data_IF_903745474371
#
_entry.id   IF_903745474371
#
_cell.length_a   1.000
_cell.length_b   1.000
_cell.length_c   1.000
_cell.angle_alpha   90.00
_cell.angle_beta   90.00
_cell.angle_gamma   90.00
#
_symmetry.space_group_name_H-M   'P 1'
#
loop_
_entity.id
_entity.type
_entity.pdbx_description
1 polymer ?
#
# COMPACT_ATOMS: atom_id res chain seq x y z
N UNK A 1 -17.26 -23.98 2.12
CA UNK A 1 -17.19 -23.49 4.16
C UNK A 1 -16.13 -24.97 4.72
N UNK A 2 -16.61 -26.22 5.10
CA UNK A 2 -16.03 -27.24 6.08
C UNK A 2 -14.83 -27.76 5.04
N UNK A 3 -14.82 -28.28 3.60
CA UNK A 3 -14.02 -28.97 2.89
C UNK A 3 -12.79 -28.01 2.45
N UNK A 4 -13.09 -26.23 2.62
CA UNK A 4 -11.81 -25.35 2.18
C UNK A 4 -11.24 -25.32 4.11
N UNK A 5 -11.75 -25.22 5.20
CA UNK A 5 -11.51 -25.27 6.56
C UNK A 5 -10.17 -26.58 7.07
N UNK A 6 -10.97 -27.71 6.12
CA UNK A 6 -10.09 -28.66 6.72
C UNK A 6 -8.60 -29.02 5.87
N UNK A 7 -9.21 -28.05 4.68
CA UNK A 7 -7.72 -27.89 3.68
C UNK A 7 -6.66 -27.16 3.98
N UNK A 8 -7.32 -26.18 4.28
CA UNK A 8 -5.91 -25.20 4.87
C UNK A 8 -5.58 -25.83 6.39
N UNK A 9 -6.07 -26.08 7.10
CA UNK A 9 -5.82 -26.74 7.99
C UNK A 9 -4.22 -27.80 7.98
N UNK A 10 -4.85 -29.05 6.85
CA UNK A 10 -3.78 -29.18 6.16
C UNK A 10 -2.46 -28.84 6.08
N UNK A 11 -2.81 -28.13 5.20
CA UNK A 11 -1.58 -27.20 4.71
C UNK A 11 -1.00 -26.73 5.49
N UNK A 12 -1.36 -26.39 6.40
CA UNK A 12 -0.76 -25.76 7.62
C UNK A 12 0.22 -26.30 8.49
N UNK A 13 -0.38 -28.07 8.72
CA UNK A 13 0.55 -29.44 8.90
C UNK A 13 1.38 -29.14 8.22
N UNK A 14 1.38 -29.04 7.44
CA UNK A 14 2.40 -29.54 5.89
C UNK A 14 3.62 -28.31 5.76
N UNK A 15 3.19 -27.12 6.35
CA UNK A 15 4.34 -26.31 6.37
C UNK A 15 4.85 -26.07 8.00
N UNK A 16 4.32 -26.91 8.74
CA UNK A 16 4.98 -26.81 10.09
C UNK A 16 6.02 -28.20 9.93
N UNK A 17 5.16 -29.64 9.32
CA UNK A 17 6.51 -30.28 9.04
C UNK A 17 7.15 -30.15 8.21
N UNK A 18 7.18 -29.22 7.02
CA UNK A 18 8.52 -28.80 6.58
C UNK A 18 9.79 -27.99 7.23
N UNK A 19 8.79 -27.21 8.10
CA UNK A 19 10.06 -26.48 8.84
C UNK A 19 10.53 -27.19 9.78
N UNK A 20 9.91 -28.58 10.73
CA UNK A 20 10.78 -29.33 11.47
C UNK A 20 11.80 -30.04 10.43
N UNK A 21 11.54 -30.63 9.69
CA UNK A 21 12.36 -31.29 8.69
C UNK A 21 13.28 -30.37 8.26
N UNK A 22 13.79 -29.23 8.32
CA UNK A 22 14.27 -28.07 7.59
C UNK A 22 15.16 -28.11 8.96
N UNK A 23 14.26 -27.57 9.76
CA UNK A 23 15.13 -27.09 11.23
C UNK A 23 16.26 -28.76 11.89
N UNK A 24 15.51 -29.49 11.63
CA UNK A 24 16.42 -31.10 11.47
C UNK A 24 17.72 -31.38 10.76
N UNK A 25 17.43 -31.00 9.46
CA UNK A 25 18.19 -31.06 8.58
C UNK A 25 19.64 -29.75 8.87
N UNK A 26 19.17 -28.64 9.03
CA UNK A 26 20.16 -27.68 9.18
C UNK A 26 20.18 -27.06 10.10
N UNK A 27 19.43 -27.43 11.01
CA UNK A 27 19.66 -26.74 12.46
C UNK A 27 18.00 -25.54 13.02
N UNK A 28 17.85 -25.62 13.51
CA UNK A 28 16.51 -24.86 14.12
C UNK A 28 16.63 -23.68 13.88
N UNK A 29 18.06 -22.84 14.41
CA UNK A 29 18.20 -21.14 14.45
C UNK A 29 18.68 -20.89 12.87
N UNK A 30 18.84 -21.62 11.64
CA UNK A 30 19.13 -21.53 10.53
C UNK A 30 17.82 -21.96 9.79
N UNK A 31 17.02 -22.68 10.12
CA UNK A 31 15.59 -22.49 9.56
C UNK A 31 14.57 -21.16 9.96
N UNK A 32 14.71 -21.12 11.15
CA UNK A 32 13.98 -19.40 11.66
C UNK A 32 14.52 -18.02 10.89
N UNK A 33 15.84 -18.49 10.80
CA UNK A 33 16.70 -17.41 10.21
C UNK A 33 16.01 -17.36 9.10
N UNK A 34 16.10 -18.22 8.00
CA UNK A 34 15.69 -18.42 6.90
C UNK A 34 14.07 -17.41 6.91
N UNK A 35 13.14 -17.94 7.73
CA UNK A 35 11.99 -17.74 7.65
C UNK A 35 11.80 -16.08 8.22
N UNK A 36 12.23 -15.49 8.74
CA UNK A 36 12.63 -14.22 9.10
C UNK A 36 13.53 -13.50 7.91
N UNK A 37 14.32 -14.26 6.97
CA UNK A 37 14.42 -13.84 5.97
C UNK A 37 13.57 -13.31 4.40
N UNK A 38 12.91 -14.82 4.48
CA UNK A 38 12.09 -14.49 3.35
C UNK A 38 10.67 -13.32 3.69
N UNK A 39 9.66 -13.71 4.90
CA UNK A 39 8.94 -12.07 5.42
C UNK A 39 9.87 -10.49 4.70
N UNK A 40 11.16 -10.53 5.37
CA UNK A 40 11.65 -9.08 5.08
C UNK A 40 12.10 -9.28 3.91
N UNK A 41 12.59 -10.01 2.93
CA UNK A 41 12.85 -9.95 1.68
C UNK A 41 11.55 -9.49 1.14
N UNK A 42 10.32 -10.42 1.03
CA UNK A 42 9.15 -10.33 0.79
C UNK A 42 8.48 -8.82 0.55
N UNK A 43 8.72 -8.58 2.39
CA UNK A 43 7.67 -6.73 2.47
C UNK A 43 8.83 -5.79 1.63
N UNK A 44 10.39 -6.24 1.39
CA UNK A 44 10.71 -5.21 0.80
C UNK A 44 10.80 -5.19 -0.93
N UNK A 45 10.43 -6.34 -1.15
CA UNK A 45 10.00 -6.58 -2.35
C UNK A 45 8.74 -5.71 -3.02
N UNK A 46 7.88 -5.27 -2.03
CA UNK A 46 6.45 -5.00 -2.28
C UNK A 46 6.68 -3.82 -2.19
N UNK A 47 7.42 -3.22 -0.91
CA UNK A 47 7.68 -1.92 -0.43
C UNK A 47 8.54 -0.80 -1.32
N UNK A 48 9.57 -1.82 -2.22
CA UNK A 48 10.48 -0.72 -2.50
C UNK A 48 11.03 -1.20 -3.73
N UNK A 49 11.05 -2.62 -4.45
CA UNK A 49 11.49 -3.37 -5.92
C UNK A 49 10.43 -2.97 -6.52
N UNK A 50 9.25 -3.18 -6.43
CA UNK A 50 8.09 -3.08 -7.36
C UNK A 50 8.18 -1.56 -7.73
N UNK A 51 8.00 -0.96 -6.84
CA UNK A 51 7.64 0.61 -6.98
C UNK A 51 8.74 1.08 -7.72
N UNK A 52 9.68 0.51 -7.57
CA UNK A 52 11.41 1.26 -8.40
C UNK A 52 10.95 0.98 -9.74
N UNK A 53 10.83 -0.51 -10.18
CA UNK A 53 10.76 -0.85 -10.99
C UNK A 53 9.62 -0.06 -11.95
N UNK A 54 8.53 0.01 -11.38
CA UNK A 54 7.79 0.88 -12.14
C UNK A 54 7.65 2.15 -12.46
N UNK A 55 8.38 2.96 -11.64
CA UNK A 55 9.11 4.29 -12.24
C UNK A 55 10.03 4.36 -12.95
N UNK A 56 10.71 3.15 -13.60
CA UNK A 56 11.44 3.15 -14.53
C UNK A 56 10.87 3.19 -15.90
N UNK A 57 9.93 3.34 -16.29
CA UNK A 57 8.61 3.77 -16.91
C UNK A 57 8.71 4.76 -17.56
N UNK A 58 9.06 6.22 -16.40
CA UNK A 58 9.02 7.27 -16.41
C UNK A 58 10.63 7.50 -18.12
N UNK A 59 11.32 6.76 -17.77
CA UNK A 59 12.52 6.83 -19.09
C UNK A 59 12.40 5.92 -20.22
N UNK A 60 11.72 4.54 -20.10
CA UNK A 60 11.58 3.40 -20.92
C UNK A 60 10.17 3.21 -21.51
N UNK A 61 10.17 3.68 -22.62
CA UNK A 61 8.56 3.66 -23.72
C UNK A 61 8.72 2.23 -23.68
N UNK A 62 9.45 1.01 -23.66
CA UNK A 62 8.97 -0.26 -23.51
C UNK A 62 9.25 -1.11 -22.20
N UNK A 63 8.61 -2.18 -21.64
CA UNK A 63 8.90 -2.63 -20.49
C UNK A 63 10.12 -3.37 -20.55
N UNK A 64 11.32 -3.30 -19.16
CA UNK A 64 12.33 -3.87 -19.37
C UNK A 64 11.86 -4.84 -17.88
N UNK A 65 12.41 -6.55 -17.93
CA UNK A 65 12.49 -7.11 -17.37
C UNK A 65 13.21 -7.26 -15.84
N UNK A 66 12.12 -7.61 -14.69
CA UNK A 66 12.37 -7.18 -13.51
C UNK A 66 13.21 -8.44 -12.67
N UNK A 67 13.59 -9.23 -13.10
CA UNK A 67 13.92 -10.35 -12.44
C UNK A 67 15.80 -10.56 -12.43
N UNK A 68 16.43 -9.88 -13.29
CA UNK A 68 18.05 -9.51 -13.78
C UNK A 68 18.41 -8.50 -12.26
N UNK A 69 17.51 -7.58 -12.40
CA UNK A 69 17.93 -6.68 -11.43
C UNK A 69 17.51 -7.17 -9.76
N UNK A 70 16.28 -7.88 -10.01
CA UNK A 70 15.54 -8.50 -8.36
C UNK A 70 16.67 -9.46 -7.93
N UNK A 71 17.63 -10.28 -8.77
CA UNK A 71 18.52 -10.98 -8.16
C UNK A 71 19.36 -10.39 -7.53
N UNK A 72 19.84 -9.14 -7.99
CA UNK A 72 21.10 -8.23 -7.74
C UNK A 72 20.89 -7.99 -6.17
N UNK A 73 19.88 -7.06 -6.38
CA UNK A 73 18.96 -6.27 -5.46
C UNK A 73 18.71 -7.35 -3.87
N UNK A 74 18.12 -8.43 -4.45
CA UNK A 74 17.90 -9.36 -3.24
C UNK A 74 19.20 -10.14 -2.36
N UNK A 75 20.13 -10.12 -3.22
CA UNK A 75 21.59 -10.44 -2.59
C UNK A 75 22.43 -8.96 -1.84
N UNK A 76 21.96 -7.83 -1.92
CA UNK A 76 22.48 -6.94 -0.98
C UNK A 76 21.81 -6.95 0.58
N UNK A 77 22.18 -6.56 1.70
CA UNK A 77 21.57 -6.78 2.76
C UNK A 77 20.60 -6.14 2.73
N UNK A 78 19.25 -6.15 3.62
CA UNK A 78 18.46 -4.86 3.56
C UNK A 78 18.74 -4.10 4.99
N UNK A 79 18.20 -2.60 4.59
CA UNK A 79 18.42 -1.81 5.56
C UNK A 79 17.98 -2.01 7.01
N UNK A 80 18.83 -2.09 8.33
CA UNK A 80 18.11 -2.98 9.52
C UNK A 80 17.27 -2.15 10.00
N UNK A 81 16.81 -0.55 9.68
CA UNK A 81 15.63 -0.16 9.82
C UNK A 81 14.67 -0.60 9.38
N UNK A 82 14.85 -0.78 8.07
CA UNK A 82 13.34 -1.91 7.62
C UNK A 82 13.26 -3.16 8.19
N UNK A 83 14.71 -3.54 8.09
CA UNK A 83 14.33 -5.30 8.82
C UNK A 83 13.71 -5.14 9.93
N UNK A 84 13.90 -4.54 11.23
CA UNK A 84 13.95 -4.26 12.17
C UNK A 84 12.31 -4.21 12.30
N UNK A 85 11.40 -3.43 11.57
CA UNK A 85 10.34 -2.48 11.75
C UNK A 85 9.22 -3.67 11.37
N UNK A 86 9.88 -3.96 9.94
CA UNK A 86 9.10 -5.26 8.89
C UNK A 86 9.16 -7.14 10.30
N UNK A 87 10.12 -7.31 10.51
CA UNK A 87 10.22 -8.34 11.70
C UNK A 87 9.21 -7.94 12.57
N UNK A 88 9.34 -6.84 13.47
CA UNK A 88 8.27 -6.35 14.62
C UNK A 88 6.60 -6.51 14.24
N UNK A 89 6.23 -5.89 12.81
CA UNK A 89 5.37 -6.27 12.50
C UNK A 89 4.47 -7.25 12.34
N UNK A 90 5.63 -8.62 11.65
CA UNK A 90 5.30 -9.65 11.30
C UNK A 90 5.15 -10.65 12.33
N UNK A 91 5.75 -10.26 14.13
CA UNK A 91 5.36 -11.06 14.68
C UNK A 91 4.16 -10.75 15.96
N UNK A 92 3.71 -9.37 15.20
CA UNK A 92 2.55 -9.09 16.03
C UNK A 92 0.98 -10.07 15.01
N UNK A 93 1.69 -9.74 13.71
CA UNK A 93 0.41 -10.84 12.91
C UNK A 93 -0.35 -11.61 13.30
N UNK A 94 -1.25 -11.85 13.51
CA UNK A 94 -2.52 -13.41 14.17
C UNK A 94 -3.01 -14.13 13.06
N UNK A 95 -2.65 -15.08 12.99
CA UNK A 95 -2.95 -16.02 11.97
C UNK A 95 -4.41 -16.16 11.51
N UNK A 96 -4.85 -16.06 10.34
CA UNK A 96 -6.40 -16.51 9.81
C UNK A 96 -6.85 -17.34 10.10
N UNK A 97 -7.90 -17.87 10.13
CA UNK A 97 -7.96 -19.27 10.17
C UNK A 97 -8.63 -19.71 8.71
N UNK A 98 -8.21 -19.14 7.67
CA UNK A 98 -8.22 -19.13 5.86
C UNK A 98 -6.93 -18.94 5.51
N UNK A 99 -5.74 -18.80 5.83
CA UNK A 99 -4.51 -18.49 5.59
C UNK A 99 -4.09 -20.09 5.40
N UNK A 100 -3.26 -20.34 4.22
CA UNK A 100 -3.25 -21.31 3.89
C UNK A 100 -1.61 -21.49 4.77
N UNK A 101 -1.28 -20.36 4.96
CA UNK A 101 0.18 -20.60 5.67
C UNK A 101 0.21 -20.17 7.14
N UNK A 102 0.76 -20.84 7.99
CA UNK A 102 1.30 -19.67 9.55
C UNK A 102 1.73 -18.63 9.58
N UNK A 103 1.38 -17.84 10.52
CA UNK A 103 2.08 -17.02 10.52
C UNK A 103 3.03 -17.14 10.92
N UNK A 104 4.36 -15.94 10.60
CA UNK A 104 5.67 -16.15 11.12
C UNK A 104 6.01 -16.71 12.80
N UNK A 105 4.88 -15.89 13.27
CA UNK A 105 5.67 -15.93 15.05
C UNK A 105 5.16 -17.33 15.24
N UNK A 106 4.08 -18.01 14.16
CA UNK A 106 3.77 -19.56 15.40
C UNK A 106 4.31 -20.60 14.40
N UNK A 107 5.21 -20.13 13.32
CA UNK A 107 6.70 -21.23 12.78
C UNK A 107 7.64 -21.23 13.26
N UNK A 108 8.47 -20.13 14.08
CA UNK A 108 9.18 -20.03 14.95
C UNK A 108 9.10 -20.62 16.34
N UNK A 109 7.64 -20.47 16.42
CA UNK A 109 7.42 -20.92 17.80
C UNK A 109 7.90 -22.57 17.77
N UNK A 110 7.17 -22.88 16.85
CA UNK A 110 7.13 -24.68 16.36
C UNK A 110 8.64 -25.05 16.39
N UNK A 111 9.50 -24.04 15.94
CA UNK A 111 10.82 -24.69 16.17
C UNK A 111 11.59 -24.13 17.12
N UNK A 112 10.72 -24.35 17.84
CA UNK A 112 11.85 -23.42 19.75
C UNK A 112 12.58 -22.67 19.48
N UNK A 113 12.69 -22.00 18.12
CA UNK A 113 14.17 -20.88 18.13
C UNK A 113 13.25 -19.25 18.16
N UNK A 114 14.56 -18.79 18.02
CA UNK A 114 14.85 -17.04 18.37
C UNK A 114 14.17 -16.10 17.33
N UNK A 115 13.00 -15.49 16.97
CA UNK A 115 12.66 -14.30 16.22
C UNK A 115 13.73 -13.15 16.28
N UNK A 116 15.32 -13.44 15.81
CA UNK A 116 16.04 -12.71 15.14
C UNK A 116 16.57 -12.35 14.40
N UNK A 117 17.01 -10.98 13.72
CA UNK A 117 16.93 -10.24 12.23
C UNK A 117 18.44 -11.80 12.15
N UNK A 118 18.70 -12.16 10.43
CA UNK A 118 19.76 -12.91 10.30
C UNK A 118 20.94 -12.69 9.62
N UNK A 119 21.52 -13.09 9.52
CA UNK A 119 23.03 -13.08 9.05
C UNK A 119 22.56 -12.99 7.61
N UNK A 120 22.22 -11.78 6.56
CA UNK A 120 21.89 -12.21 5.39
C UNK A 120 22.19 -13.34 4.48
N UNK A 121 21.53 -13.63 4.11
CA UNK A 121 22.36 -14.98 2.64
C UNK A 121 23.31 -14.36 2.08
N UNK A 122 24.48 -14.44 1.49
CA UNK A 122 24.86 -14.10 0.27
C UNK A 122 24.98 -14.42 -0.81
N UNK A 123 24.15 -15.54 -1.42
CA UNK A 123 23.75 -15.88 -2.61
C UNK A 123 22.01 -16.85 -2.35
N UNK A 124 21.61 -16.94 -3.81
CA UNK A 124 20.20 -17.76 -3.64
C UNK A 124 19.75 -19.07 -4.63
N UNK A 125 18.41 -19.38 -4.41
CA UNK A 125 18.14 -20.79 -4.68
C UNK A 125 18.94 -20.88 -6.28
N UNK A 126 18.60 -19.59 -6.86
CA UNK A 126 19.36 -19.73 -8.10
C UNK A 126 20.84 -20.45 -8.71
N UNK A 127 21.61 -20.30 -7.47
CA UNK A 127 22.82 -21.02 -7.86
C UNK A 127 22.55 -22.73 -8.07
N UNK A 128 21.47 -23.44 -7.12
CA UNK A 128 20.89 -24.77 -7.57
C UNK A 128 20.99 -24.78 -9.61
N UNK A 129 20.60 -23.85 -9.87
CA UNK A 129 20.13 -23.91 -11.74
C UNK A 129 21.24 -23.91 -12.33
N UNK A 130 22.35 -23.40 -11.62
CA UNK A 130 24.02 -23.50 -11.93
C UNK A 130 24.13 -22.86 -13.06
N UNK A 131 24.60 -22.95 -14.51
CA UNK A 131 24.63 -22.37 -15.59
C UNK A 131 24.00 -21.63 -16.10
N UNK A 132 22.31 -22.78 -15.81
CA UNK A 132 21.18 -22.14 -16.84
C UNK A 132 20.90 -21.03 -16.29
N UNK A 133 20.88 -20.58 -14.67
CA UNK A 133 20.27 -19.65 -13.81
C UNK A 133 19.93 -18.33 -15.22
N UNK A 134 21.40 -18.14 -15.77
CA UNK A 134 21.05 -16.49 -16.78
C UNK A 134 20.23 -16.97 -17.79
N UNK A 135 19.73 -18.08 -18.11
CA UNK A 135 19.10 -18.62 -19.71
C UNK A 135 17.32 -18.37 -18.43
N UNK A 136 17.36 -19.16 -17.41
CA UNK A 136 16.02 -18.76 -16.96
C UNK A 136 15.82 -17.26 -16.67
N UNK A 137 16.63 -16.27 -15.91
CA UNK A 137 16.28 -15.13 -15.80
C UNK A 137 15.82 -14.44 -17.09
N UNK A 138 16.58 -14.71 -18.53
CA UNK A 138 16.40 -14.19 -19.36
C UNK A 138 14.96 -14.23 -20.50
N UNK A 139 14.59 -15.73 -19.97
CA UNK A 139 13.23 -16.33 -20.79
C UNK A 139 12.47 -15.55 -19.79
N UNK A 140 12.49 -15.37 -18.32
CA UNK A 140 11.20 -14.78 -17.44
C UNK A 140 11.43 -13.26 -17.94
N UNK A 141 12.26 -12.80 -18.03
CA UNK A 141 11.89 -11.54 -18.20
C UNK A 141 11.27 -11.10 -19.08
N UNK A 142 11.51 -11.67 -20.60
CA UNK A 142 11.30 -11.54 -21.56
C UNK A 142 9.68 -11.62 -21.42
N UNK A 143 9.26 -12.87 -20.87
CA UNK A 143 8.22 -12.97 -20.56
C UNK A 143 7.13 -12.38 -19.59
N UNK A 144 7.75 -12.00 -18.69
CA UNK A 144 7.05 -10.33 -17.30
C UNK A 144 7.01 -9.69 -18.87
N UNK A 145 7.80 -8.96 -19.74
CA UNK A 145 7.83 -8.23 -20.60
C UNK A 145 6.42 -7.80 -21.76
N UNK A 146 6.63 -9.47 -21.86
CA UNK A 146 5.22 -9.96 -23.12
C UNK A 146 3.54 -9.51 -22.13
N UNK A 147 3.93 -10.26 -21.19
CA UNK A 147 2.65 -10.54 -20.17
C UNK A 147 2.29 -8.65 -19.86
N UNK A 148 3.42 -7.63 -19.76
CA UNK A 148 2.84 -6.60 -19.10
C UNK A 148 3.62 -5.62 -20.02
N UNK A 149 3.11 -5.40 -21.51
CA UNK A 149 3.42 -4.62 -22.22
C UNK A 149 2.22 -3.33 -22.49
N UNK A 150 1.31 -4.22 -22.54
CA UNK A 150 0.16 -2.76 -22.65
C UNK A 150 0.11 -1.88 -21.39
N UNK A 151 -0.17 -2.68 -20.17
CA UNK A 151 0.42 -2.14 -18.80
C UNK A 151 1.40 -1.04 -18.67
N UNK A 152 2.17 -1.52 -19.27
CA UNK A 152 4.05 -0.63 -19.44
C UNK A 152 3.76 0.90 -19.88
N UNK A 153 3.22 0.38 -21.25
CA UNK A 153 2.58 2.07 -22.21
C UNK A 153 1.57 2.54 -21.33
N UNK A 154 0.67 2.04 -20.91
CA UNK A 154 -0.31 2.85 -20.36
C UNK A 154 0.61 4.00 -19.01
N UNK A 155 1.17 3.36 -18.37
CA UNK A 155 1.81 3.77 -17.31
C UNK A 155 3.14 4.74 -17.51
N UNK A 156 3.70 4.64 -18.69
CA UNK A 156 4.88 5.44 -19.33
C UNK A 156 4.05 6.89 -19.89
N UNK A 157 2.64 6.68 -20.49
CA UNK A 157 2.10 7.73 -20.94
C UNK A 157 1.58 8.63 -19.47
N UNK A 158 1.03 7.47 -18.14
CA UNK A 158 0.65 8.30 -17.31
C UNK A 158 2.01 9.44 -16.70
N UNK A 159 3.39 8.89 -16.78
CA UNK A 159 4.76 8.94 -16.10
C UNK A 159 4.71 10.93 -16.62
N UNK A 160 4.56 10.26 -18.10
CA UNK A 160 4.71 11.30 -19.18
C UNK A 160 3.56 12.52 -18.73
N UNK A 161 2.65 12.34 -18.44
CA UNK A 161 1.53 13.32 -17.59
C UNK A 161 2.07 14.19 -16.01
N UNK A 162 2.33 12.95 -15.32
CA UNK A 162 3.04 13.46 -13.94
C UNK A 162 4.35 14.09 -14.24
N UNK A 163 5.23 13.89 -15.18
CA UNK A 163 6.35 14.77 -15.62
C UNK A 163 5.94 16.05 -16.09
N UNK A 164 5.18 15.73 -16.63
CA UNK A 164 4.55 17.44 -17.25
C UNK A 164 3.88 18.68 -16.16
N UNK A 165 3.20 18.23 -15.51
CA UNK A 165 2.79 18.60 -13.89
C UNK A 165 3.65 18.91 -12.85
N UNK A 166 4.40 17.90 -13.07
CA UNK A 166 5.46 18.77 -12.06
C UNK A 166 6.34 20.03 -12.42
N UNK A 167 6.91 19.45 -14.03
CA UNK A 167 7.41 20.60 -14.82
C UNK A 167 7.06 22.24 -14.84
N UNK A 168 5.53 22.15 -15.06
CA UNK A 168 4.40 23.05 -14.24
C UNK A 168 4.81 24.23 -13.18
N UNK A 169 4.50 22.81 -12.46
CA UNK A 169 4.88 23.19 -10.78
C UNK A 169 6.17 24.07 -10.40
N UNK A 170 7.43 23.26 -11.15
CA UNK A 170 8.76 23.61 -10.74
C UNK A 170 8.91 24.96 -11.06
N UNK A 171 8.45 25.11 -12.51
CA UNK A 171 8.47 26.55 -13.59
C UNK A 171 7.76 27.88 -12.72
N UNK A 172 7.21 27.55 -11.97
CA UNK A 172 5.94 28.41 -11.23
C UNK A 172 6.36 28.34 -9.55
N UNK A 173 7.71 28.22 -9.31
CA UNK A 173 8.04 27.61 -8.12
C UNK A 173 8.09 28.90 -6.63
N UNK A 174 7.86 30.53 -7.32
CA UNK A 174 7.81 31.18 -6.50
C UNK A 174 6.33 31.31 -5.21
N UNK A 175 5.49 31.20 -6.77
CA UNK A 175 4.08 31.48 -6.99
C UNK A 175 3.22 30.26 -5.99
N UNK A 176 3.90 28.97 -6.37
CA UNK A 176 2.91 27.86 -5.40
C UNK A 176 2.90 28.08 -4.11
N UNK A 177 1.32 27.91 -3.67
CA UNK A 177 0.66 27.88 -2.67
C UNK A 177 1.06 26.51 -1.94
N UNK A 178 1.07 26.69 -1.08
CA UNK A 178 1.22 25.11 0.14
C UNK A 178 0.63 24.03 -0.69
N UNK A 179 -0.80 23.86 -1.11
CA UNK A 179 -1.07 22.65 -1.59
C UNK A 179 -0.66 22.42 -2.83
N UNK A 180 0.02 23.48 -3.51
CA UNK A 180 1.19 23.18 -4.94
C UNK A 180 2.32 22.46 -4.49
N UNK A 181 2.97 22.92 -3.53
CA UNK A 181 4.10 22.27 -3.02
C UNK A 181 3.99 20.91 -2.59
N UNK A 182 2.73 20.50 -1.79
CA UNK A 182 2.28 19.47 -1.69
C UNK A 182 2.19 18.44 -2.81
N UNK A 183 1.44 18.46 -3.67
CA UNK A 183 1.27 18.64 -5.02
C UNK A 183 2.41 18.20 -6.08
N UNK A 184 3.32 18.89 -6.07
CA UNK A 184 5.25 18.87 -6.56
C UNK A 184 5.53 17.56 -5.66
N UNK A 185 5.66 17.48 -4.42
CA UNK A 185 6.90 16.48 -4.05
C UNK A 185 5.99 15.05 -4.23
N UNK A 186 4.77 14.81 -4.34
CA UNK A 186 3.71 13.69 -4.60
C UNK A 186 4.35 13.19 -5.58
N UNK A 187 4.26 14.53 -7.02
CA UNK A 187 4.70 13.75 -8.09
C UNK A 187 6.14 13.75 -8.46
N UNK A 188 6.79 14.01 -7.67
CA UNK A 188 8.17 13.73 -8.00
C UNK A 188 8.78 12.52 -7.42
N UNK A 189 7.80 12.05 -6.28
CA UNK A 189 8.02 10.84 -5.94
C UNK A 189 7.30 9.23 -6.66
N UNK A 190 5.90 9.97 -7.04
CA UNK A 190 6.06 8.68 -8.61
C UNK A 190 7.05 9.13 -9.68
N UNK A 191 7.62 10.06 -10.05
CA UNK A 191 8.78 9.79 -11.10
C UNK A 191 9.95 9.00 -10.38
N UNK A 192 10.29 9.50 -9.15
CA UNK A 192 11.25 9.06 -9.05
C UNK A 192 11.04 8.38 -6.92
N UNK A 193 11.08 7.21 -6.64
CA UNK A 193 10.40 6.65 -5.07
C UNK A 193 11.23 7.71 -4.18
N UNK A 194 12.74 7.90 -4.63
CA UNK A 194 14.08 8.03 -3.72
C UNK A 194 14.08 9.72 -3.83
N UNK A 195 13.34 10.93 -4.72
CA UNK A 195 13.47 11.86 -4.77
C UNK A 195 13.31 12.91 -3.51
N UNK A 196 14.14 13.55 -3.05
CA UNK A 196 14.15 14.20 -1.57
C UNK A 196 13.06 15.81 -1.82
N UNK A 197 12.01 15.55 -1.40
CA UNK A 197 11.32 16.18 -1.46
C UNK A 197 10.92 16.87 -0.16
N UNK A 198 11.73 16.76 1.27
CA UNK A 198 11.48 17.35 2.30
C UNK A 198 11.26 18.94 1.92
N UNK A 199 12.47 19.35 1.41
CA UNK A 199 12.35 20.85 1.47
C UNK A 199 11.13 21.39 0.98
N UNK A 200 10.42 20.61 0.10
CA UNK A 200 8.75 21.30 -0.55
C UNK A 200 7.55 21.05 0.87
N UNK A 201 7.98 20.18 1.79
CA UNK A 201 6.99 19.97 2.68
C UNK A 201 7.42 21.10 3.69
N UNK A 202 8.55 21.33 3.91
CA UNK A 202 9.39 22.38 4.80
C UNK A 202 8.92 24.03 4.36
N UNK A 203 8.77 24.20 3.33
CA UNK A 203 8.60 25.60 2.81
C UNK A 203 6.94 25.80 2.38
N UNK A 204 6.38 24.48 2.12
CA UNK A 204 4.49 24.41 2.30
C UNK A 204 3.86 25.14 4.12
N UNK A 205 4.88 24.63 4.52
CA UNK A 205 4.61 24.65 6.19
C UNK A 205 5.11 26.04 6.49
N UNK A 206 6.02 26.64 5.93
CA UNK A 206 6.30 28.48 5.69
C UNK A 206 5.02 28.81 5.67
N UNK A 207 4.36 29.09 4.32
CA UNK A 207 3.46 29.12 3.75
C UNK A 207 2.36 29.39 4.65
N UNK A 208 1.61 27.69 4.74
CA UNK A 208 0.69 27.95 5.75
C UNK A 208 1.08 26.43 6.78
N UNK A 209 1.33 27.05 8.08
CA UNK A 209 1.66 26.38 8.80
C UNK A 209 1.45 25.06 9.23
N UNK A 210 -0.09 24.98 9.32
CA UNK A 210 -1.03 23.58 9.70
C UNK A 210 -1.69 23.06 8.60
N UNK A 211 -1.16 23.51 7.13
CA UNK A 211 -1.44 22.33 6.49
C UNK A 211 -0.99 20.63 6.24
N UNK A 212 -2.12 20.51 6.53
CA UNK A 212 -2.37 18.78 6.78
C UNK A 212 -1.48 18.09 5.76
N UNK A 213 -1.30 18.40 4.48
CA UNK A 213 -0.98 17.09 3.58
C UNK A 213 0.79 17.36 4.03
N UNK A 214 1.03 18.75 3.88
CA UNK A 214 2.48 19.29 4.18
C UNK A 214 3.36 18.51 5.69
N UNK A 215 3.06 18.72 6.76
CA UNK A 215 2.61 17.92 8.17
C UNK A 215 2.51 16.34 8.09
N UNK A 216 1.73 15.82 7.34
CA UNK A 216 1.55 14.46 6.95
C UNK A 216 2.81 14.10 5.64
N UNK A 217 3.47 15.11 5.16
CA UNK A 217 4.19 14.27 3.96
C UNK A 217 6.14 13.99 4.96
N UNK A 218 6.17 15.59 5.57
CA UNK A 218 6.67 15.75 6.69
C UNK A 218 7.45 14.76 7.92
N UNK A 219 6.13 13.93 7.95
CA UNK A 219 6.30 12.70 9.41
C UNK A 219 7.12 12.29 8.52
N UNK A 220 6.55 11.54 7.32
CA UNK A 220 7.03 10.65 6.20
C UNK A 220 8.71 10.78 5.95
N UNK A 221 9.28 12.27 5.85
CA UNK A 221 10.64 12.28 5.71
C UNK A 221 11.49 12.57 6.52
N UNK A 222 11.22 13.06 7.68
CA UNK A 222 11.92 12.92 8.95
C UNK A 222 12.84 11.90 9.66
N UNK A 223 14.12 11.77 9.76
CA UNK A 223 14.52 10.61 10.26
C UNK A 223 14.20 9.62 11.39
N UNK A 224 14.34 8.85 10.99
CA UNK A 224 13.42 7.61 12.39
C UNK A 224 13.86 8.00 14.08
N UNK A 225 15.06 8.51 13.80
CA UNK A 225 15.64 9.20 15.05
C UNK A 225 15.56 10.17 15.66
N UNK A 226 14.66 11.06 15.15
CA UNK A 226 13.87 12.18 15.37
C UNK A 226 12.62 12.88 15.85
N UNK A 227 12.30 11.43 16.67
CA UNK A 227 11.22 11.00 17.21
C UNK A 227 10.13 12.86 18.16
N UNK A 228 11.25 13.05 18.26
CA UNK A 228 10.33 14.51 18.74
C UNK A 228 9.84 15.84 17.51
N UNK A 229 10.39 15.83 16.94
CA UNK A 229 10.53 16.81 15.50
C UNK A 229 9.09 15.50 15.03
N UNK A 230 9.13 14.33 14.70
CA UNK A 230 7.81 13.85 14.62
C UNK A 230 6.37 13.65 15.51
N UNK A 231 5.98 13.81 16.72
CA UNK A 231 5.39 13.81 17.53
C UNK A 231 4.74 15.49 17.01
N UNK A 232 6.08 16.07 17.25
CA UNK A 232 5.27 17.55 16.98
C UNK A 232 4.65 17.87 15.83
N UNK A 233 4.53 17.35 14.86
CA UNK A 233 3.96 17.04 13.80
C UNK A 233 2.51 16.47 14.04
N UNK A 234 2.71 15.64 14.67
CA UNK A 234 1.57 14.44 14.73
C UNK A 234 0.42 15.54 15.97
N UNK A 235 1.05 16.60 16.36
CA UNK A 235 0.20 17.06 17.26
C UNK A 235 -0.54 18.24 16.62
N UNK A 236 0.52 18.99 15.97
CA UNK A 236 -0.04 19.75 15.10
C UNK A 236 -0.93 19.67 14.19
N UNK A 237 -0.81 18.11 13.63
CA UNK A 237 -1.74 17.36 12.56
C UNK A 237 -3.41 16.85 13.02
N UNK A 238 -3.05 16.90 14.51
CA UNK A 238 -4.14 16.83 15.16
C UNK A 238 -5.37 17.81 15.54
N UNK A 239 -4.18 18.65 15.83
CA UNK A 239 -5.10 20.08 16.15
C UNK A 239 -5.68 20.80 15.05
N UNK A 240 -5.15 20.95 13.70
CA UNK A 240 -5.46 21.32 12.96
C UNK A 240 -6.67 20.95 12.54
N UNK A 241 -7.51 19.77 13.43
CA UNK A 241 -8.50 19.10 12.71
C UNK A 241 -9.12 18.34 11.87
N UNK A 242 -7.71 17.99 10.46
CA UNK A 242 -8.15 17.46 9.69
C UNK A 242 -8.53 16.04 9.54
N UNK A 243 -8.91 15.35 8.35
CA UNK A 243 -9.41 14.45 8.04
C UNK A 243 -8.49 13.02 8.63
N UNK A 244 -7.30 13.25 8.90
CA UNK A 244 -6.46 12.50 8.99
C UNK A 244 -5.79 12.37 10.25
N UNK A 245 -7.05 12.41 11.77
CA UNK A 245 -6.85 12.47 13.14
C UNK A 245 -6.73 11.11 13.11
N UNK A 246 -6.74 9.71 12.28
CA UNK A 246 -7.09 8.50 12.82
C UNK A 246 -5.72 8.01 12.40
N UNK A 247 -5.10 8.84 11.23
CA UNK A 247 -3.61 8.66 10.71
C UNK A 247 -2.85 8.83 11.86
N UNK A 248 -3.27 9.87 12.07
CA UNK A 248 -1.98 10.61 12.99
C UNK A 248 -2.11 10.35 14.33
N UNK A 249 -3.25 9.76 15.21
CA UNK A 249 -3.34 9.30 16.47
C UNK A 249 -2.32 7.90 16.27
N UNK A 250 -2.88 6.69 15.06
CA UNK A 250 -1.67 5.58 14.97
C UNK A 250 -0.11 5.54 14.77
N UNK A 251 -0.49 6.91 13.91
CA UNK A 251 1.37 6.99 13.89
C UNK A 251 2.11 7.35 14.99
N UNK A 252 0.93 8.38 15.62
CA UNK A 252 2.06 8.76 16.99
C UNK A 252 1.69 7.76 18.36
N UNK A 253 1.06 6.88 18.43
CA UNK A 253 1.27 5.12 18.97
C UNK A 253 2.03 4.41 18.26
N UNK A 254 2.42 4.70 17.43
CA UNK A 254 3.58 4.02 16.73
C UNK A 254 4.81 4.48 17.05
N UNK A 255 4.96 5.49 17.04
CA UNK A 255 6.42 6.05 17.46
C UNK A 255 6.63 6.35 18.58
N UNK A 256 5.43 5.93 19.62
CA UNK A 256 5.68 6.10 21.33
C UNK A 256 6.01 4.57 21.68
N UNK A 257 5.50 3.78 20.88
CA UNK A 257 5.49 2.41 21.33
C UNK A 257 7.44 1.69 21.14
N UNK A 258 7.02 2.28 19.96
CA UNK A 258 8.87 1.87 19.04
C UNK A 258 9.65 2.21 20.65
N UNK A 259 10.41 0.76 20.51
CA UNK A 259 11.31 1.03 21.90
C UNK A 259 12.79 1.70 21.44
N UNK A 260 13.33 2.90 21.83
CA UNK A 260 14.73 3.15 21.93
C UNK A 260 15.58 3.62 22.49
N UNK A 261 16.66 2.95 22.85
CA UNK A 261 17.71 3.26 23.87
C UNK A 261 18.04 5.22 24.33
N UNK A 262 18.06 4.73 25.97
CA UNK A 262 17.83 6.24 26.37
C UNK A 262 16.85 7.08 26.36
N UNK A 263 15.51 6.53 26.03
CA UNK A 263 14.52 7.62 25.99
C UNK A 263 13.64 6.43 26.63
N UNK A 264 13.05 7.61 27.60
CA UNK A 264 11.89 6.92 28.20
C UNK A 264 10.82 6.89 27.96
N UNK A 265 10.03 5.94 28.47
CA UNK A 265 8.09 5.48 28.21
C UNK A 265 7.43 6.99 28.93
N UNK A 266 7.52 7.29 28.01
CA UNK A 266 5.86 8.67 28.17
C UNK A 266 4.40 7.79 28.46
N UNK A 267 3.76 7.14 29.31
CA UNK A 267 2.73 7.09 29.65
C UNK A 267 2.08 7.89 29.66
N UNK A 268 2.01 8.83 29.81
CA UNK A 268 0.81 10.01 29.99
C UNK A 268 0.68 10.77 28.60
N UNK A 269 1.49 10.16 27.74
CA UNK A 269 1.28 10.56 26.08
C UNK A 269 0.73 9.75 25.87
N UNK A 270 1.47 8.43 26.31
CA UNK A 270 0.33 6.82 25.43
C UNK A 270 -1.01 7.05 25.35
N UNK A 271 -1.12 7.34 27.06
CA UNK A 271 -3.13 7.14 27.49
C UNK A 271 -3.63 8.36 26.70
N UNK A 272 -3.26 9.27 26.21
CA UNK A 272 -4.08 10.64 25.57
C UNK A 272 -3.88 9.88 24.25
N UNK A 273 -2.52 9.18 23.50
CA UNK A 273 -3.44 9.05 22.09
C UNK A 273 -3.44 8.08 22.21
N UNK A 274 -3.91 6.59 22.93
CA UNK A 274 -4.74 5.87 23.10
C UNK A 274 -6.30 6.29 23.01
N UNK A 275 -6.73 7.29 24.15
CA UNK A 275 -7.73 8.02 24.28
C UNK A 275 -8.27 8.80 22.31
N UNK A 276 -7.14 9.25 21.74
CA UNK A 276 -7.25 10.01 20.66
C UNK A 276 -7.67 8.84 19.44
N UNK A 277 -7.09 7.76 19.31
CA UNK A 277 -7.19 6.85 18.16
C UNK A 277 -8.57 6.21 18.62
N UNK A 278 -8.41 5.74 19.94
CA UNK A 278 -10.25 5.54 19.98
C UNK A 278 -11.27 6.31 19.67
N UNK A 279 -11.34 7.62 19.15
CA UNK A 279 -12.43 8.71 19.10
C UNK A 279 -12.38 8.60 17.39
N UNK A 280 -10.74 8.89 17.53
CA UNK A 280 -10.62 8.52 15.61
C UNK A 280 -11.15 7.23 15.11
N UNK A 281 -11.28 6.52 15.80
CA UNK A 281 -11.74 5.25 15.18
C UNK A 281 -13.29 5.18 15.23
N UNK A 282 -13.72 5.55 16.33
CA UNK A 282 -15.00 5.34 16.19
C UNK A 282 -15.82 6.96 15.23
N UNK A 283 -15.17 8.23 15.25
CA UNK A 283 -15.20 8.54 13.63
C UNK A 283 -15.51 7.88 11.95
N UNK A 284 -14.05 7.15 11.87
CA UNK A 284 -13.82 6.37 10.97
C UNK A 284 -15.09 5.49 10.68
N UNK A 285 -15.63 4.78 11.65
CA UNK A 285 -16.60 3.70 12.11
C UNK A 285 -17.96 4.26 11.31
N UNK A 286 -17.87 5.19 12.12
CA UNK A 286 -19.60 6.00 11.84
C UNK A 286 -19.02 6.44 10.24
N UNK A 287 -18.47 6.91 9.52
CA UNK A 287 -17.71 7.72 8.42
C UNK A 287 -17.75 6.08 7.17
N UNK A 288 -17.16 4.90 7.61
CA UNK A 288 -17.42 3.81 6.72
C UNK A 288 -19.01 3.50 6.44
N UNK A 289 -19.53 3.54 8.23
CA UNK A 289 -20.74 3.05 7.66
C UNK A 289 -22.10 4.10 6.78
N UNK A 290 -21.73 5.51 7.24
CA UNK A 290 -22.48 5.85 5.91
C UNK A 290 -21.93 5.55 4.29
N UNK A 291 -20.64 5.32 3.81
CA UNK A 291 -20.25 4.77 2.97
C UNK A 291 -20.84 3.60 2.76
N UNK A 292 -20.62 2.74 3.57
CA UNK A 292 -21.60 1.44 3.22
C UNK A 292 -22.88 0.81 3.27
N UNK A 293 -23.21 1.84 3.95
CA UNK A 293 -24.68 1.73 4.25
C UNK A 293 -25.86 1.79 3.25
N UNK A 294 -26.81 1.07 2.82
CA UNK A 294 -28.19 1.47 1.60
C UNK A 294 -28.82 2.26 2.38
N UNK A 295 -29.46 2.89 1.36
CA UNK A 295 -29.43 2.81 -0.07
C UNK A 295 -28.03 3.41 -0.57
N UNK A 296 -27.31 3.05 -1.42
CA UNK A 296 -26.09 3.70 -1.97
C UNK A 296 -25.95 4.96 -2.74
N UNK A 297 -27.08 5.13 -3.38
CA UNK A 297 -27.41 6.35 -3.95
C UNK A 297 -27.76 7.59 -3.36
N UNK A 298 -27.74 7.64 -2.16
CA UNK A 298 -28.25 8.54 -1.60
C UNK A 298 -27.05 9.30 -1.41
N UNK A 299 -27.39 10.84 -1.10
CA UNK A 299 -26.30 11.69 -0.38
C UNK A 299 -25.15 11.47 -1.55
N UNK A 300 -25.23 11.03 -3.06
CA UNK A 300 -24.32 11.64 -4.08
C UNK A 300 -24.44 12.15 -4.43
N UNK A 301 -22.83 12.70 -5.27
CA UNK A 301 -22.64 13.70 -6.69
C UNK A 301 -21.56 12.98 -7.35
N UNK A 302 -21.78 13.48 -7.96
CA UNK A 302 -20.78 13.24 -9.62
C UNK A 302 -19.26 13.56 -9.09
N UNK A 303 -18.58 12.52 -9.02
CA UNK A 303 -16.66 12.58 -8.37
C UNK A 303 -16.62 13.78 -8.99
N UNK A 304 -15.17 14.27 -8.35
CA UNK A 304 -14.24 15.86 -8.23
C UNK A 304 -13.10 15.52 -8.74
N UNK A 305 -12.54 14.07 -9.52
CA UNK A 305 -11.75 13.70 -10.11
C UNK A 305 -11.35 14.56 -11.01
N UNK A 306 -9.90 15.27 -10.71
CA UNK A 306 -9.44 16.25 -12.09
C UNK A 306 -9.17 15.01 -13.45
N UNK A 307 -8.71 15.93 -14.40
CA UNK A 307 -8.51 14.65 -15.49
C UNK A 307 -7.53 14.37 -15.13
N UNK A 308 -6.60 14.83 -14.59
CA UNK A 308 -5.36 13.73 -14.21
C UNK A 308 -5.90 12.48 -13.37
N UNK A 309 -5.99 12.47 -12.25
CA UNK A 309 -6.83 11.49 -11.27
C UNK A 309 -6.98 10.77 -11.90
N UNK A 310 -8.24 11.12 -12.68
CA UNK A 310 -9.66 10.49 -13.68
C UNK A 310 -8.61 9.53 -14.46
N UNK A 311 -7.26 9.76 -15.17
CA UNK A 311 -6.91 9.20 -16.06
C UNK A 311 -6.02 8.44 -15.37
N UNK A 312 -5.51 8.14 -14.45
CA UNK A 312 -5.24 7.59 -13.01
C UNK A 312 -6.10 6.09 -13.55
N UNK A 313 -7.52 6.33 -12.30
CA UNK A 313 -7.95 5.50 -12.55
C UNK A 313 -8.56 4.63 -13.61
N UNK A 314 -8.29 5.43 -14.80
CA UNK A 314 -9.02 4.83 -15.94
C UNK A 314 -8.00 3.65 -16.49
N UNK A 315 -6.46 4.37 -16.11
CA UNK A 315 -5.20 3.20 -16.10
C UNK A 315 -5.23 1.91 -15.60
N UNK A 316 -5.57 2.24 -14.37
CA UNK A 316 -5.69 0.74 -13.63
C UNK A 316 -7.13 -0.06 -13.57
N UNK A 317 -8.08 0.09 -14.20
CA UNK A 317 -9.40 -0.26 -14.31
C UNK A 317 -8.55 -0.91 -15.71
N UNK A 318 -8.45 -0.51 -16.70
CA UNK A 318 -7.47 -1.17 -18.14
C UNK A 318 -6.81 -2.26 -18.12
N UNK A 319 -6.08 -1.82 -17.43
CA UNK A 319 -5.06 -3.42 -16.10
C UNK A 319 -5.82 -4.43 -15.91
N UNK A 320 -6.89 -4.26 -15.47
CA UNK A 320 -8.56 -5.12 -14.36
C UNK A 320 -8.98 -5.92 -15.66
N UNK A 321 -8.46 -6.43 -16.57
CA UNK A 321 -9.54 -7.64 -17.32
C UNK A 321 -10.61 -8.08 -17.38
N UNK A 322 -11.09 -8.43 -15.75
CA UNK A 322 -12.21 -8.52 -15.82
C UNK A 322 -13.48 -7.48 -16.03
N UNK A 323 -13.00 -6.28 -16.07
CA UNK A 323 -13.43 -5.00 -15.29
C UNK A 323 -14.06 -4.39 -17.38
N UNK A 324 -15.87 -4.64 -17.31
CA UNK A 324 -15.94 -4.28 -18.50
C UNK A 324 -16.79 -2.92 -18.79
N UNK A 325 -17.45 -2.32 -17.61
CA UNK A 325 -17.32 -0.77 -17.43
C UNK A 325 -17.35 -0.21 -15.86
N UNK A 326 -17.09 0.99 -15.65
CA UNK A 326 -16.99 1.31 -14.47
C UNK A 326 -17.99 2.71 -13.84
N UNK A 327 -18.42 2.88 -13.17
CA UNK A 327 -19.24 4.20 -12.92
C UNK A 327 -18.66 4.54 -10.87
N UNK A 328 -18.21 5.74 -10.67
CA UNK A 328 -17.67 6.32 -10.26
C UNK A 328 -18.58 7.62 -9.63
N UNK A 329 -19.03 7.51 -8.48
CA UNK A 329 -19.62 8.91 -7.67
C UNK A 329 -19.20 9.13 -6.40
N UNK A 330 -18.99 10.50 -5.87
CA UNK A 330 -18.70 10.90 -4.67
C UNK A 330 -19.87 10.15 -3.48
N UNK A 331 -19.42 9.95 -2.62
CA UNK A 331 -20.76 9.69 -1.60
C UNK A 331 -20.14 11.38 -0.22
N UNK A 332 -21.30 11.78 -0.13
CA UNK A 332 -21.04 13.08 0.83
C UNK A 332 -21.11 13.06 2.27
N UNK A 333 -20.10 12.30 3.25
CA UNK A 333 -20.60 11.72 4.31
C UNK A 333 -20.73 13.19 5.29
N UNK A 334 -21.55 12.77 6.05
CA UNK A 334 -21.86 13.87 7.19
C UNK A 334 -20.70 13.88 8.38
N UNK A 335 -20.30 12.67 9.17
CA UNK A 335 -19.54 12.70 9.87
C UNK A 335 -17.78 13.53 9.71
N UNK A 336 -17.48 13.18 7.93
CA UNK A 336 -16.76 14.32 7.46
C UNK A 336 -17.32 14.55 5.78
N UNK A 337 -17.34 15.95 6.39
CA UNK A 337 -18.26 16.88 5.11
C UNK A 337 -17.36 17.22 3.69
N UNK A 338 -15.50 17.51 4.61
CA UNK A 338 -14.97 17.77 3.41
C UNK A 338 -13.89 16.92 3.03
N UNK A 339 -14.25 15.39 3.42
CA UNK A 339 -13.17 14.54 3.05
C UNK A 339 -13.91 14.06 1.54
N UNK A 340 -13.12 13.49 0.57
CA UNK A 340 -13.35 12.64 -0.52
C UNK A 340 -13.75 11.43 -0.40
N UNK A 341 -14.98 11.12 -0.48
CA UNK A 341 -15.48 9.68 -0.59
C UNK A 341 -16.14 8.74 -1.55
N UNK A 342 -15.85 7.73 -2.24
CA UNK A 342 -15.98 7.07 -3.56
C UNK A 342 -16.97 6.08 -3.08
N UNK A 343 -17.85 5.98 -4.13
CA UNK A 343 -18.47 4.82 -4.56
C UNK A 343 -18.21 4.56 -5.93
N UNK A 344 -17.67 2.80 -6.06
CA UNK A 344 -17.29 2.64 -7.19
C UNK A 344 -17.95 1.29 -7.83
N UNK A 345 -18.59 1.61 -8.55
CA UNK A 345 -19.51 0.39 -9.42
C UNK A 345 -18.87 -0.43 -10.14
N UNK A 346 -18.54 -1.59 -10.69
CA UNK A 346 -17.77 -2.10 -11.93
C UNK A 346 -18.82 -3.15 -12.23
N UNK A 347 -19.07 -3.77 -13.75
CA UNK A 347 -19.68 -4.56 -14.49
C UNK A 347 -18.56 -5.84 -14.41
N UNK A 348 -18.96 -6.90 -14.17
CA UNK A 348 -17.99 -8.09 -14.06
C UNK A 348 -18.43 -9.04 -14.60
N UNK A 349 -19.29 -9.37 -16.24
CA UNK A 349 -20.04 -9.95 -16.83
C UNK A 349 -19.47 -11.39 -16.99
N UNK A 350 -18.13 -11.28 -16.44
CA UNK A 350 -17.63 -13.60 -17.28
C UNK A 350 -17.23 -13.51 -15.33
N UNK A 351 -17.35 -13.31 -14.20
CA UNK A 351 -17.02 -13.56 -12.80
C UNK A 351 -18.47 -14.38 -12.32
N UNK A 352 -17.99 -15.39 -11.61
CA UNK A 352 -18.86 -15.99 -10.53
C UNK A 352 -18.96 -14.88 -8.89
N UNK A 353 -20.05 -14.66 -8.15
CA UNK A 353 -19.95 -13.68 -7.33
C UNK A 353 -18.80 -14.28 -5.85
N UNK A 354 -18.09 -15.13 -6.30
CA UNK A 354 -17.32 -15.15 -5.06
C UNK A 354 -15.56 -14.37 -5.93
N UNK A 355 -15.57 -14.90 -7.00
CA UNK A 355 -14.26 -14.34 -7.61
C UNK A 355 -14.62 -12.28 -7.89
N UNK A 356 -16.03 -12.13 -8.07
CA UNK A 356 -16.49 -10.71 -8.02
C UNK A 356 -16.23 -10.19 -6.63
N UNK A 357 -16.50 -10.82 -5.53
CA UNK A 357 -16.10 -10.07 -4.43
C UNK A 357 -14.82 -10.57 -4.05
N UNK A 358 -13.86 -10.91 -4.10
CA UNK A 358 -12.38 -10.77 -3.85
C UNK A 358 -11.91 -9.82 -4.78
N UNK A 359 -12.58 -9.63 -6.37
CA UNK A 359 -11.51 -8.50 -7.05
C UNK A 359 -12.23 -7.19 -6.43
N UNK A 360 -13.64 -6.81 -6.16
CA UNK A 360 -13.64 -5.67 -5.21
C UNK A 360 -13.27 -5.11 -4.40
N UNK A 361 -12.92 -6.19 -3.51
CA UNK A 361 -11.69 -5.93 -2.13
C UNK A 361 -10.74 -5.71 -2.95
N UNK A 362 -9.64 -6.26 -3.43
CA UNK A 362 -8.45 -6.20 -3.91
C UNK A 362 -8.41 -4.43 -4.94
N UNK A 363 -9.62 -3.99 -5.49
CA UNK A 363 -9.97 -2.85 -6.36
C UNK A 363 -9.76 -1.77 -5.03
N UNK A 364 -10.69 -2.14 -3.94
CA UNK A 364 -10.62 -1.23 -2.80
C UNK A 364 -9.08 -0.77 -2.09
N UNK A 365 -8.48 -1.98 -2.00
CA UNK A 365 -6.85 -1.62 -1.56
C UNK A 365 -5.76 -1.11 -2.89
N UNK A 366 -6.36 -1.32 -4.23
CA UNK A 366 -5.26 -1.42 -5.08
C UNK A 366 -5.57 0.35 -5.82
N UNK A 367 -7.03 0.98 -6.25
CA UNK A 367 -6.96 2.05 -7.15
C UNK A 367 -6.20 3.17 -6.42
N UNK A 368 -5.99 3.89 -6.91
CA UNK A 368 -5.59 4.97 -5.96
C UNK A 368 -6.38 6.84 -6.54
N UNK A 369 -7.20 6.31 -5.72
CA UNK A 369 -8.21 7.59 -5.36
C UNK A 369 -7.58 8.22 -4.24
N UNK A 370 -8.05 9.55 -4.27
CA UNK A 370 -7.39 10.51 -3.25
C UNK A 370 -8.86 10.36 -2.02
N UNK A 371 -9.21 9.65 -1.68
CA UNK A 371 -10.33 9.09 -0.53
C UNK A 371 -10.50 7.81 -0.16
N UNK A 372 -11.31 7.37 0.98
CA UNK A 372 -11.75 5.77 1.16
C UNK A 372 -12.81 5.54 -0.41
N UNK A 373 -12.68 4.57 -1.06
CA UNK A 373 -13.22 4.29 -1.77
C UNK A 373 -14.19 2.65 -1.48
N UNK A 374 -15.10 2.38 -1.76
CA UNK A 374 -16.05 1.12 -1.74
C UNK A 374 -16.51 1.02 -3.07
N UNK A 375 -16.02 -0.55 -3.47
CA UNK A 375 -15.88 -1.24 -4.86
C UNK A 375 -17.23 -2.33 -4.60
N UNK A 376 -18.15 -2.07 -5.57
CA UNK A 376 -19.34 -2.72 -5.45
C UNK A 376 -19.36 -3.43 -6.97
N UNK A 377 -19.88 -4.58 -7.57
CA UNK A 377 -20.18 -5.08 -8.38
C UNK A 377 -21.82 -4.83 -8.73
N UNK A 378 -22.15 -4.77 -10.30
CA UNK A 378 -23.66 -4.35 -10.74
C UNK A 378 -23.95 -5.99 -10.75
N UNK A 379 -24.43 -6.51 -9.32
CA UNK A 379 -25.13 -7.83 -9.08
C UNK A 379 -26.70 -7.57 -8.94
N UNK A 380 -26.90 -7.97 -7.46
CA UNK A 380 -28.31 -8.38 -6.79
C UNK A 380 -28.41 -6.25 -6.06
N UNK A 381 -27.68 -6.03 -5.54
CA UNK A 381 -27.67 -4.76 -4.87
C UNK A 381 -26.54 -4.40 -4.44
N UNK A 382 -26.34 -3.16 -5.88
CA UNK A 382 -27.12 -2.50 -6.33
C UNK A 382 -27.10 -3.08 -7.84
N UNK A 383 -27.93 -3.26 -8.38
CA UNK A 383 -28.62 -3.55 -9.71
C UNK A 383 -27.58 -2.79 -11.29
N UNK A 384 -27.53 -3.38 -12.54
CA UNK A 384 -27.00 -2.92 -13.59
C UNK A 384 -27.82 -1.62 -13.63
N UNK A 385 -29.02 -2.09 -14.16
CA UNK A 385 -30.24 -0.76 -13.99
C UNK A 385 -30.43 -0.01 -12.74
N UNK A 386 -30.14 -0.23 -11.85
CA UNK A 386 -29.73 1.01 -10.63
C UNK A 386 -29.21 1.74 -10.86
N UNK A 387 -28.02 1.44 -11.02
CA UNK A 387 -26.78 2.02 -11.63
C UNK A 387 -26.37 2.98 -12.83
N UNK A 388 -27.30 2.42 -13.57
CA UNK A 388 -27.74 3.38 -14.85
C UNK A 388 -28.34 4.36 -14.88
N UNK A 389 -29.31 3.94 -13.87
CA UNK A 389 -30.55 5.39 -13.80
C UNK A 389 -30.19 6.30 -12.84
N UNK A 390 -29.09 5.94 -11.69
CA UNK A 390 -28.77 6.83 -10.56
C UNK A 390 -27.31 7.31 -10.33
N UNK A 391 -26.48 6.49 -10.80
CA UNK A 391 -25.29 7.06 -11.15
C UNK A 391 -25.23 7.87 -12.31
N UNK A 392 -24.41 8.84 -12.38
CA UNK A 392 -23.48 9.26 -14.05
C UNK A 392 -22.94 8.62 -14.80
N UNK A 393 -22.46 8.97 -15.99
CA UNK A 393 -21.89 7.93 -17.18
C UNK A 393 -20.57 7.61 -16.30
N UNK A 394 -20.39 6.64 -16.83
CA UNK A 394 -19.23 5.08 -16.92
C UNK A 394 -17.98 6.33 -17.21
N UNK A 395 -16.98 5.99 -15.85
CA UNK A 395 -16.11 6.87 -16.22
C UNK A 395 -15.14 5.92 -17.28
N UNK A 396 -15.20 4.38 -17.25
CA UNK A 396 -14.70 3.48 -17.93
C UNK A 396 -15.69 2.68 -18.82
N UNK A 397 -15.11 2.35 -19.84
CA UNK A 397 -15.87 1.60 -20.85
C UNK A 397 -14.90 1.18 -21.60
N UNK A 398 -14.38 -0.61 -21.58
CA UNK A 398 -13.71 -1.41 -22.42
C UNK A 398 -13.80 -1.55 -23.79
#
# INVERSE_FOLDING_TARGET
>A
PRFAARTFALARQDEYEADRIAGRLLGRDVAAAALVEIEVRDAWLQAEFWRRHWSGAAAHPLPVGPYRAMRRRLAEPVAAEFANGTLRQALKRISSVDDTHPGLRDRIEALDAAATLPVWSQGGALALLGPDAKRWVAHFDKQWCRDHASEWKLHHAWLGRVRARAQVLQAAAAQNNAGEMVELARLMRHLDPQADVRPLYEAALERSPDHPGALRGLVQCLPEADRGARLQCLHRLWDAGSADRWWTARTALAELETPRPGVEHDAAALKLWRERLERAQESEERAWQELSGTPFFSQIARHDLGAFELGELQVELARCAPVARCWLVRKNLREFPQRRAYLVFVELPNLDDESRYRLCRSLEQSLDLPGPALVLWAGESPTLAQIQRAAFEPVYTR
#
